data_IF_443266320205
#
_entry.id   IF_443266320205
#
_cell.length_a   1.000
_cell.length_b   1.000
_cell.length_c   1.000
_cell.angle_alpha   90.00
_cell.angle_beta   90.00
_cell.angle_gamma   90.00
#
_symmetry.space_group_name_H-M   'P 1'
#
loop_
_entity.id
_entity.type
_entity.pdbx_description
1 polymer ?
#
# COMPACT_ATOMS: atom_id res chain seq x y z
N UNK A 1 -0.62 -8.04 -6.12
CA UNK A 1 0.72 -7.28 -6.81
C UNK A 1 0.56 -7.81 -8.57
N UNK A 2 -0.06 -6.87 -8.96
CA UNK A 2 0.18 -6.91 -10.62
C UNK A 2 0.94 -5.71 -11.43
N UNK A 3 1.81 -4.73 -10.48
CA UNK A 3 2.21 -3.77 -10.90
C UNK A 3 3.90 -4.33 -10.04
N UNK A 4 4.58 -4.29 -10.73
CA UNK A 4 5.76 -4.83 -10.80
C UNK A 4 6.94 -4.01 -10.02
N UNK A 5 6.94 -2.66 -10.13
CA UNK A 5 6.95 -1.85 -8.57
C UNK A 5 6.82 -1.81 -7.70
N UNK A 6 5.64 -2.76 -6.76
CA UNK A 6 5.14 -2.48 -5.60
C UNK A 6 5.56 -3.70 -5.12
N UNK A 7 6.55 -3.86 -3.53
CA UNK A 7 7.29 -5.17 -3.65
C UNK A 7 6.70 -4.88 -1.75
N UNK A 8 5.92 -5.83 -1.00
CA UNK A 8 5.94 -6.45 -0.13
C UNK A 8 7.18 -6.34 0.73
N UNK A 9 7.39 -5.46 1.85
CA UNK A 9 8.76 -5.41 2.82
C UNK A 9 7.81 -6.34 3.99
N UNK A 10 6.84 -6.08 4.30
CA UNK A 10 6.49 -6.77 6.00
C UNK A 10 5.01 -7.07 5.61
N UNK A 11 4.20 -8.25 6.14
CA UNK A 11 3.15 -8.20 6.59
C UNK A 11 2.94 -8.93 8.15
N UNK A 12 2.02 -8.74 9.08
CA UNK A 12 2.02 -9.09 9.84
C UNK A 12 0.38 -9.12 10.71
N UNK A 13 0.05 -9.17 11.49
CA UNK A 13 -1.81 -9.32 11.96
C UNK A 13 -1.77 -8.05 12.39
N UNK A 14 -0.81 -7.01 12.20
CA UNK A 14 -1.48 -5.65 13.27
C UNK A 14 -0.44 -4.28 11.64
N UNK A 15 0.36 -4.65 11.38
CA UNK A 15 1.07 -4.30 10.14
C UNK A 15 1.10 -4.67 8.79
N UNK A 16 1.03 -3.93 7.19
CA UNK A 16 1.33 -4.20 6.06
C UNK A 16 2.01 -3.12 5.54
N UNK A 17 3.36 -3.33 5.13
CA UNK A 17 4.00 -2.46 4.50
C UNK A 17 4.85 -2.96 3.09
N UNK A 18 4.46 -2.13 2.26
CA UNK A 18 4.96 -2.09 1.24
C UNK A 18 5.63 -0.90 0.58
N UNK A 19 7.02 -1.43 -0.32
CA UNK A 19 7.50 -0.70 -1.16
C UNK A 19 6.84 -0.25 -2.50
N UNK A 20 7.57 1.07 -2.80
CA UNK A 20 6.95 1.19 -4.57
C UNK A 20 7.94 2.19 -5.15
N UNK A 21 8.73 1.27 -5.72
CA UNK A 21 9.99 1.63 -6.67
C UNK A 21 9.62 2.57 -8.08
N UNK A 22 10.58 3.97 -8.50
CA UNK A 22 10.03 4.33 -9.64
C UNK A 22 8.82 5.66 -9.55
N UNK A 23 8.61 5.87 -8.51
CA UNK A 23 7.56 6.69 -8.20
C UNK A 23 7.12 7.74 -9.29
N UNK A 24 6.39 8.06 -9.81
CA UNK A 24 5.47 9.14 -10.52
C UNK A 24 4.66 9.76 -10.00
N UNK A 25 4.51 11.51 -10.91
CA UNK A 25 3.42 12.34 -10.82
C UNK A 25 1.60 11.15 -11.16
N UNK A 26 1.54 10.38 -11.87
CA UNK A 26 0.34 9.52 -12.01
C UNK A 26 -0.03 8.55 -10.45
N UNK A 27 1.11 8.03 -9.49
CA UNK A 27 1.09 7.19 -8.43
C UNK A 27 -0.03 8.54 -7.27
N UNK A 28 0.23 9.45 -7.46
CA UNK A 28 -0.63 10.39 -6.22
C UNK A 28 -1.97 10.30 -6.48
N UNK A 29 -2.38 10.03 -4.90
CA UNK A 29 -3.85 9.58 -4.76
C UNK A 29 -4.02 8.96 -3.68
N UNK A 30 -5.38 8.19 -3.52
CA UNK A 30 -5.98 7.22 -2.33
C UNK A 30 -5.76 5.91 -2.51
N UNK A 31 -4.65 5.94 -1.63
CA UNK A 31 -4.11 4.21 -1.49
C UNK A 31 -5.09 3.75 -0.13
N UNK A 32 -5.26 2.20 -0.19
CA UNK A 32 -6.37 1.80 0.90
C UNK A 32 -5.55 0.55 0.61
N UNK A 33 -5.19 0.22 2.35
CA UNK A 33 -4.49 -0.65 2.52
C UNK A 33 -5.58 -1.52 3.41
N UNK A 34 -5.80 -3.02 2.70
CA UNK A 34 -6.69 -4.33 3.14
C UNK A 34 -5.69 -5.41 4.09
N UNK A 35 -5.50 -5.31 5.02
CA UNK A 35 -5.21 -6.15 6.10
C UNK A 35 -6.19 -7.65 6.61
N UNK A 36 -6.10 -8.95 5.44
CA UNK A 36 -7.30 -9.58 5.73
C UNK A 36 -7.34 -10.83 7.24
N UNK A 37 -7.50 -9.62 7.93
CA UNK A 37 -7.63 -10.54 9.51
C UNK A 37 -9.11 -10.95 9.77
N UNK A 38 -9.72 -11.50 10.53
CA UNK A 38 -11.16 -12.22 10.71
C UNK A 38 -11.50 -10.70 12.29
N UNK A 39 -12.17 -9.50 11.74
CA UNK A 39 -12.73 -9.34 10.49
C UNK A 39 -11.93 -8.33 9.53
N UNK A 40 -11.42 -8.19 8.60
CA UNK A 40 -11.05 -7.45 7.91
C UNK A 40 -10.49 -6.07 8.11
N UNK A 41 -9.25 -5.98 8.56
CA UNK A 41 -9.03 -4.40 8.54
C UNK A 41 -8.71 -3.57 7.58
N UNK A 42 -9.12 -2.26 7.85
CA UNK A 42 -8.91 -1.17 6.87
C UNK A 42 -8.87 -0.32 6.71
N UNK A 43 -7.43 0.52 6.41
CA UNK A 43 -6.96 1.99 6.08
C UNK A 43 -6.75 2.38 4.57
N UNK A 44 -7.00 4.00 5.03
CA UNK A 44 -7.14 4.88 3.75
C UNK A 44 -5.45 6.25 3.51
N UNK A 45 -5.20 5.74 3.12
CA UNK A 45 -3.84 7.69 2.89
C UNK A 45 -4.17 7.89 1.84
N UNK A 46 -3.89 9.73 1.77
CA UNK A 46 -3.75 9.94 0.26
C UNK A 46 -2.10 10.15 0.72
N UNK A 47 -1.92 9.18 -0.84
CA UNK A 47 -0.42 9.27 -0.89
C UNK A 47 -0.06 11.14 -1.78
N UNK A 48 0.79 11.73 -1.80
CA UNK A 48 1.33 12.94 -2.29
C UNK A 48 2.61 12.74 -3.14
N UNK A 49 3.17 13.45 -4.61
CA UNK A 49 4.71 13.06 -4.87
C UNK A 49 5.06 14.41 -4.84
N UNK A 50 5.81 14.33 -4.37
CA UNK A 50 6.68 16.26 -4.02
C UNK A 50 7.78 15.73 -5.14
#
# INVERSE_FOLDING_TARGET
LRDNRIELVRATSQELTISISEVTLADEGMYTCSLFTMPVKTAKAFLTVL
#
